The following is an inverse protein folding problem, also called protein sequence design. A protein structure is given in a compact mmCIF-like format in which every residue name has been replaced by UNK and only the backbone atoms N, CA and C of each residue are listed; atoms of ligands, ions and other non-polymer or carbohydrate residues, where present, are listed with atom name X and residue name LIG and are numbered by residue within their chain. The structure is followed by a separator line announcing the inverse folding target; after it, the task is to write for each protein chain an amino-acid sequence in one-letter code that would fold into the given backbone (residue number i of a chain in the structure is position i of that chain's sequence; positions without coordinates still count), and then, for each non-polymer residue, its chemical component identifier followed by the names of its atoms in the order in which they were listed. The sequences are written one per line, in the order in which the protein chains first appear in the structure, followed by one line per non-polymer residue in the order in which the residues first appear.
data_IF_148041025541
#
_entry.id   IF_148041025541
#
_cell.length_a   1.000
_cell.length_b   1.000
_cell.length_c   1.000
_cell.angle_alpha   90.00
_cell.angle_beta   90.00
_cell.angle_gamma   90.00
#
_symmetry.space_group_name_H-M   'P 1'
#
loop_
_entity.id
_entity.type
_entity.pdbx_description
1 polymer ?
#
# COMPACT_ATOMS: atom_id res chain seq x y z
N UNK A 1 2.23 -24.18 -6.68
CA UNK A 1 1.82 -23.15 -6.07
C UNK A 1 1.80 -22.44 -6.78
N UNK A 2 -0.15 -21.69 -7.32
CA UNK A 2 -0.08 -20.25 -8.28
C UNK A 2 0.80 -18.76 -6.92
N UNK A 3 1.09 -18.21 -7.61
CA UNK A 3 1.61 -16.86 -7.31
C UNK A 3 1.10 -15.67 -7.67
N UNK A 4 -0.25 -14.99 -7.11
CA UNK A 4 -0.70 -14.05 -7.51
C UNK A 4 0.24 -12.42 -7.84
N UNK A 5 0.33 -11.77 -9.08
CA UNK A 5 0.77 -10.64 -9.46
C UNK A 5 0.44 -9.74 -10.14
N UNK A 6 0.94 -8.68 -10.51
CA UNK A 6 0.17 -7.74 -11.00
C UNK A 6 1.44 -6.76 -12.02
N UNK A 7 1.84 -6.82 -13.07
CA UNK A 7 2.29 -5.60 -13.73
C UNK A 7 2.04 -4.91 -14.20
N UNK A 8 2.69 -3.60 -13.82
CA UNK A 8 2.02 -1.86 -14.35
C UNK A 8 2.91 -1.80 -15.86
N UNK A 9 2.81 -1.43 -17.00
CA UNK A 9 3.55 -0.75 -17.53
C UNK A 9 3.60 0.34 -17.78
N UNK A 10 4.24 1.25 -17.72
CA UNK A 10 4.30 2.47 -17.96
C UNK A 10 4.73 3.31 -18.61
N UNK A 11 4.67 2.66 -20.04
CA UNK A 11 5.06 3.15 -21.39
C UNK A 11 3.72 3.32 -22.14
N UNK A 12 2.33 1.94 -21.60
CA UNK A 12 1.31 1.98 -22.28
C UNK A 12 0.24 2.84 -21.28
N UNK A 13 0.74 3.28 -19.96
CA UNK A 13 -0.32 3.96 -19.32
C UNK A 13 -0.41 5.40 -19.58
N UNK A 14 -1.93 5.21 -20.41
CA UNK A 14 -2.46 6.53 -20.44
C UNK A 14 -2.90 7.74 -20.04
N UNK A 15 -2.63 7.17 -18.20
CA UNK A 15 -2.99 8.30 -16.78
C UNK A 15 -4.71 8.13 -17.27
N UNK A 16 -5.83 8.01 -17.72
CA UNK A 16 -7.11 8.05 -17.70
C UNK A 16 -7.94 8.11 -16.20
N UNK A 17 -6.85 7.19 -14.83
CA UNK A 17 -7.30 6.96 -13.81
C UNK A 17 -8.64 5.53 -13.80
N UNK A 18 -9.28 5.00 -14.79
CA UNK A 18 -9.93 4.44 -15.14
C UNK A 18 -9.94 3.28 -13.99
N UNK A 19 -8.80 2.70 -13.81
CA UNK A 19 -8.22 1.58 -12.61
C UNK A 19 -8.80 2.32 -11.54
N UNK A 20 -8.88 3.51 -11.36
CA UNK A 20 -8.75 3.77 -9.84
C UNK A 20 -10.19 3.73 -9.90
N UNK A 21 -11.54 4.57 -10.28
CA UNK A 21 -12.67 4.41 -10.59
C UNK A 21 -13.35 3.39 -10.34
N UNK A 22 -13.08 2.13 -11.26
CA UNK A 22 -13.15 1.10 -11.54
C UNK A 22 -13.13 0.29 -10.24
N UNK A 23 -11.99 0.61 -9.82
CA UNK A 23 -11.78 -0.02 -8.20
C UNK A 23 -12.13 0.72 -7.03
N UNK A 24 -13.12 1.73 -7.15
CA UNK A 24 -13.64 2.51 -6.03
C UNK A 24 -14.97 1.59 -6.17
N UNK A 25 -15.93 2.12 -7.36
CA UNK A 25 -17.27 1.34 -7.50
C UNK A 25 -17.30 -0.11 -6.92
N UNK A 26 -16.44 -0.64 -7.67
CA UNK A 26 -16.73 -2.12 -7.26
C UNK A 26 -15.91 -2.46 -6.02
N UNK A 27 -16.07 -1.80 -5.30
CA UNK A 27 -15.27 -2.43 -3.79
C UNK A 27 -15.76 -1.49 -2.88
N UNK A 28 -16.89 -0.71 -3.33
CA UNK A 28 -17.59 0.34 -1.96
C UNK A 28 -16.78 1.26 -1.89
N UNK A 29 -16.22 1.61 -2.14
CA UNK A 29 -15.00 3.16 -1.48
C UNK A 29 -15.74 4.25 -1.70
N UNK A 30 -16.83 4.78 -0.65
CA UNK A 30 -16.93 5.89 -0.47
C UNK A 30 -16.07 7.40 -1.90
N UNK A 31 -16.98 7.72 -2.51
CA UNK A 31 -16.52 9.37 -2.70
C UNK A 31 -16.08 10.09 -1.50
N UNK A 32 -15.24 11.15 -1.86
CA UNK A 32 -14.35 11.97 -1.00
C UNK A 32 -15.84 12.95 -0.40
N UNK A 33 -16.02 13.21 0.28
CA UNK A 33 -16.75 14.00 1.06
C UNK A 33 -16.17 14.89 1.37
N UNK A 34 -16.86 16.99 1.99
CA UNK A 34 -16.06 17.50 2.47
C UNK A 34 -16.00 17.64 4.07
N UNK A 35 -14.92 17.10 4.41
CA UNK A 35 -14.17 17.46 5.54
C UNK A 35 -13.65 15.85 5.87
N UNK A 36 -13.79 14.95 5.09
CA UNK A 36 -13.47 13.71 5.04
C UNK A 36 -12.06 13.36 4.19
N UNK A 37 -11.26 12.30 4.61
CA UNK A 37 -9.72 12.23 4.08
C UNK A 37 -10.43 11.02 2.62
N UNK A 38 -9.63 10.99 1.26
CA UNK A 38 -10.53 10.49 0.17
C UNK A 38 -9.22 8.92 0.66
N UNK A 39 -10.69 8.33 -0.01
CA UNK A 39 -9.84 6.66 0.45
C UNK A 39 -9.53 6.28 -1.07
N UNK A 40 -8.92 5.14 -1.79
CA UNK A 40 -8.70 4.71 -2.71
C UNK A 40 -7.27 3.75 -2.18
N UNK A 41 -7.94 2.33 -3.22
CA UNK A 41 -7.60 1.71 -3.01
C UNK A 41 -5.91 1.53 -3.95
N UNK A 42 -5.76 2.05 -5.79
CA UNK A 42 -4.72 2.77 -5.99
C UNK A 42 -4.77 4.11 -6.11
N UNK A 43 -3.91 4.23 -5.76
CA UNK A 43 -3.40 6.39 -5.94
C UNK A 43 -2.15 6.09 -6.79
N UNK A 44 -2.10 7.30 -8.20
CA UNK A 44 -1.17 7.64 -8.53
C UNK A 44 -0.27 8.33 -7.29
N UNK A 45 0.91 8.42 -7.45
CA UNK A 45 2.28 9.15 -7.51
C UNK A 45 2.49 10.10 -8.35
N UNK A 46 2.14 11.11 -8.62
CA UNK A 46 2.52 11.97 -9.82
C UNK A 46 3.27 13.17 -9.60
N UNK A 47 4.47 14.16 -10.65
CA UNK A 47 4.99 15.12 -10.46
C UNK A 47 5.03 15.24 -11.85
N UNK A 48 6.15 16.46 -12.56
CA UNK A 48 6.08 16.92 -13.52
C UNK A 48 7.69 17.20 -13.17
N UNK A 49 8.41 17.30 -14.10
CA UNK A 49 9.79 17.33 -14.08
C UNK A 49 10.38 17.61 -15.77
N UNK A 50 11.64 18.26 -15.33
CA UNK A 50 12.40 19.03 -16.93
C UNK A 50 11.90 20.51 -16.91
N UNK A 51 12.33 21.25 -18.18
CA UNK A 51 12.09 22.26 -18.24
C UNK A 51 11.51 22.92 -19.60
N UNK A 52 10.57 23.13 -19.49
CA UNK A 52 9.80 23.88 -21.04
C UNK A 52 10.74 24.43 -22.14
N UNK A 53 10.72 23.78 -23.43
CA UNK A 53 9.51 23.24 -24.01
C UNK A 53 9.84 21.45 -23.63
N UNK A 54 10.71 20.71 -23.36
CA UNK A 54 11.33 18.94 -22.47
C UNK A 54 10.54 18.97 -20.99
N UNK A 55 9.45 19.56 -21.12
CA UNK A 55 8.56 19.01 -19.46
C UNK A 55 7.96 17.37 -19.84
N UNK A 56 7.97 16.85 -19.02
CA UNK A 56 7.69 15.60 -18.34
C UNK A 56 6.27 15.23 -17.28
N UNK A 57 5.70 14.46 -17.37
CA UNK A 57 4.84 14.42 -16.46
C UNK A 57 5.13 12.56 -15.80
N UNK A 58 5.32 12.28 -14.48
CA UNK A 58 5.27 11.43 -14.05
C UNK A 58 4.03 10.91 -13.62
N UNK A 59 3.68 9.65 -13.22
CA UNK A 59 2.40 8.85 -12.94
C UNK A 59 2.86 7.46 -12.90
N UNK A 60 2.57 6.89 -11.90
CA UNK A 60 2.77 5.96 -11.12
C UNK A 60 1.82 5.74 -9.98
N UNK A 61 1.02 4.44 -10.94
CA UNK A 61 -0.29 3.71 -9.81
C UNK A 61 0.80 2.74 -8.57
N UNK A 62 -0.16 3.38 -7.61
CA UNK A 62 0.82 3.07 -6.27
C UNK A 62 -0.44 2.12 -6.18
N UNK A 63 -0.44 0.65 -5.36
CA UNK A 63 -1.76 0.46 -5.12
C UNK A 63 -0.82 -0.85 -3.80
N UNK A 64 -1.60 -1.61 -2.66
CA UNK A 64 -1.48 -2.59 -1.95
C UNK A 64 -0.07 -3.61 -2.83
N UNK A 65 1.31 -3.56 -2.39
CA UNK A 65 2.40 -4.61 -3.09
C UNK A 65 1.94 -5.88 -2.81
N UNK A 66 1.03 -6.01 -2.31
CA UNK A 66 0.64 -7.68 -1.96
C UNK A 66 1.98 -8.26 -1.21
N UNK A 67 3.19 -7.31 -0.71
CA UNK A 67 4.01 -7.95 -0.53
C UNK A 67 4.34 -9.34 0.34
N UNK A 68 5.38 -10.20 0.11
CA UNK A 68 5.66 -11.90 0.54
C UNK A 68 6.26 -11.07 1.88
N UNK A 69 6.71 -10.56 2.56
CA UNK A 69 6.58 -10.21 3.94
C UNK A 69 6.12 -8.56 4.12
N UNK A 70 4.86 -8.97 4.52
CA UNK A 70 4.38 -8.04 4.95
C UNK A 70 4.22 -7.25 5.91
N UNK A 71 4.58 -6.33 6.11
CA UNK A 71 4.70 -5.37 7.64
C UNK A 71 2.97 -5.31 8.57
N UNK A 72 2.53 -4.64 7.28
CA UNK A 72 1.15 -4.55 8.32
C UNK A 72 0.02 -5.98 8.60
N UNK A 73 0.95 -7.31 8.40
CA UNK A 73 0.76 -8.49 8.99
C UNK A 73 1.12 -8.66 10.31
N UNK A 74 2.49 -8.37 10.53
CA UNK A 74 2.86 -8.50 11.55
C UNK A 74 2.46 -7.53 12.78
N UNK A 75 2.18 -6.38 12.48
CA UNK A 75 1.59 -5.35 13.07
C UNK A 75 0.37 -5.39 13.65
N UNK A 76 -0.37 -6.44 13.01
CA UNK A 76 -1.86 -6.33 13.38
C UNK A 76 -2.27 -6.71 15.08
N UNK A 77 -2.92 -6.67 16.06
CA UNK A 77 -2.89 -7.12 16.90
C UNK A 77 -3.75 -8.25 17.44
N UNK A 78 -4.31 -8.29 16.35
CA UNK A 78 -6.04 -9.31 16.25
C UNK A 78 -5.86 -10.61 15.52
N UNK A 79 -4.70 -10.56 14.28
CA UNK A 79 -4.69 -11.56 13.31
C UNK A 79 -5.75 -11.33 12.32
N UNK A 80 -6.09 -10.46 11.86
CA UNK A 80 -6.95 -9.57 11.21
C UNK A 80 -6.65 -9.75 9.80
N UNK A 81 -5.43 -9.66 9.40
CA UNK A 81 -4.46 -9.71 7.91
C UNK A 81 -3.79 -11.36 7.98
N UNK A 82 -3.91 -11.60 7.08
CA UNK A 82 -3.25 -13.26 6.63
C UNK A 82 -2.79 -13.08 4.95
N UNK A 83 -1.75 -14.02 4.51
CA UNK A 83 -1.60 -14.39 3.70
C UNK A 83 -2.25 -15.70 2.78
N UNK A 84 -2.61 -15.76 1.73
CA UNK A 84 -3.49 -17.03 1.42
C UNK A 84 -2.50 -17.45 1.00
N UNK A 85 -3.04 -18.54 0.37
CA UNK A 85 -2.13 -19.68 -0.69
C UNK A 85 -1.14 -19.35 -1.81
N UNK A 86 -2.37 -18.56 -2.61
CA UNK A 86 -2.15 -17.67 -3.41
C UNK A 86 -1.16 -16.46 -3.74
N UNK A 87 -0.71 -15.88 -2.50
CA UNK A 87 -0.24 -15.44 -2.22
C UNK A 87 -0.91 -13.77 -1.73
N UNK A 88 -2.17 -13.98 -2.06
CA UNK A 88 -2.80 -12.34 -1.92
C UNK A 88 -3.09 -12.22 0.02
N UNK A 89 -2.24 -11.05 0.11
CA UNK A 89 -2.58 -10.67 1.70
C UNK A 89 -4.40 -10.18 1.74
N UNK A 90 -5.01 -10.50 2.54
CA UNK A 90 -5.97 -10.24 2.74
C UNK A 90 -6.70 -9.71 4.54
N UNK A 91 -7.51 -8.62 4.51
CA UNK A 91 -7.87 -8.33 5.57
C UNK A 91 -9.35 -9.22 5.82
N UNK A 92 -9.45 -9.86 7.14
CA UNK A 92 -10.86 -10.50 7.47
C UNK A 92 -11.15 -9.32 8.51
N UNK A 93 -12.54 -8.80 7.94
CA UNK A 93 -13.15 -7.68 8.52
C UNK A 93 -14.19 -8.01 9.53
N UNK A 94 -14.22 -9.41 9.91
CA UNK A 94 -14.65 -9.71 11.46
C UNK A 94 -14.18 -9.73 12.38
N UNK A 95 -12.78 -9.74 12.28
CA UNK A 95 -11.90 -9.57 13.19
C UNK A 95 -11.14 -8.35 13.42
N UNK A 96 -11.16 -7.39 12.13
CA UNK A 96 -10.44 -6.12 12.26
C UNK A 96 -10.99 -5.07 13.43
N UNK A 97 -9.84 -4.37 14.38
CA UNK A 97 -10.93 -3.87 14.91
C UNK A 97 -10.58 -2.25 14.50
N UNK A 98 -9.97 -1.89 13.21
CA UNK A 98 -9.49 -0.52 12.70
C UNK A 98 -8.76 0.25 13.81
N UNK A 99 -7.74 -0.92 14.35
CA UNK A 99 -6.99 0.52 15.38
C UNK A 99 -5.82 1.16 14.56
N UNK A 100 -5.91 1.03 13.13
CA UNK A 100 -4.68 1.80 12.50
C UNK A 100 -3.22 0.94 12.25
N UNK A 101 -2.86 0.36 13.35
CA UNK A 101 -1.56 -0.70 13.35
C UNK A 101 -0.72 -0.96 11.77
N UNK A 102 -1.94 -1.54 11.00
CA UNK A 102 -1.43 -2.05 9.63
C UNK A 102 -1.10 -0.55 8.83
N UNK A 103 -2.00 0.76 9.30
CA UNK A 103 -1.83 1.65 7.96
C UNK A 103 -0.83 2.38 8.78
N UNK A 104 0.00 2.40 9.53
CA UNK A 104 1.48 2.90 10.12
C UNK A 104 2.38 2.35 9.74
N UNK A 105 2.24 0.74 9.65
CA UNK A 105 3.33 0.06 9.47
C UNK A 105 3.64 -0.39 7.87
N UNK A 106 2.81 0.29 7.22
CA UNK A 106 2.70 -0.39 5.86
C UNK A 106 3.72 1.05 5.10
N UNK A 107 4.59 0.70 4.23
CA UNK A 107 5.66 1.57 3.94
C UNK A 107 5.57 1.90 2.36
N UNK A 108 4.08 1.80 1.87
CA UNK A 108 3.47 2.12 0.85
C UNK A 108 2.32 2.99 1.10
N UNK A 109 2.13 3.13 2.22
CA UNK A 109 0.69 3.89 2.32
C UNK A 109 -0.35 3.14 1.37
N UNK A 110 -0.48 1.70 2.15
CA UNK A 110 -1.51 1.12 1.67
C UNK A 110 -3.00 0.87 2.23
N UNK A 111 -3.00 0.34 2.93
CA UNK A 111 -3.72 0.44 4.02
C UNK A 111 -4.29 1.88 4.83
N UNK A 112 -5.62 1.81 4.69
CA UNK A 112 -6.86 2.81 4.75
C UNK A 112 -7.86 2.45 5.84
N UNK A 113 -8.32 3.55 6.91
CA UNK A 113 -9.24 3.35 7.89
C UNK A 113 -11.08 3.44 6.87
N UNK A 114 -11.64 2.81 7.50
CA UNK A 114 -12.89 3.12 7.56
C UNK A 114 -13.55 2.37 9.17
N UNK A 115 -14.84 1.70 8.82
CA UNK A 115 -15.71 1.04 9.96
C UNK A 115 -14.48 -0.36 10.31
N UNK A 116 -13.42 -0.63 9.17
CA UNK A 116 -12.76 -1.49 9.13
C UNK A 116 -11.60 -1.47 8.27
N UNK A 117 -10.31 -1.65 8.37
CA UNK A 117 -9.01 -1.05 8.08
C UNK A 117 -9.53 -2.00 6.80
N UNK A 118 -9.20 -1.52 5.15
CA UNK A 118 -9.08 -1.58 3.84
C UNK A 118 -8.32 -1.33 3.06
N UNK A 119 -7.50 -2.56 2.03
CA UNK A 119 -6.53 -2.10 1.09
C UNK A 119 -7.06 -3.07 -0.28
N UNK A 120 -6.43 -2.96 -1.18
CA UNK A 120 -6.23 -3.78 -2.11
C UNK A 120 -6.14 -5.43 -2.23
N UNK A 121 -7.23 -5.94 -2.51
CA UNK A 121 -6.79 -7.81 -2.42
C UNK A 121 -7.06 -8.17 -3.42
N UNK A 122 -6.29 -7.41 -4.61
CA UNK A 122 -6.71 -8.34 -5.59
C UNK A 122 -8.17 -8.66 -6.31
N UNK A 123 -9.56 -7.63 -6.04
CA UNK A 123 -10.41 -8.26 -5.64
C UNK A 123 -10.84 -9.43 -5.80
N UNK A 124 -10.09 -10.49 -4.83
CA UNK A 124 -10.70 -11.99 -4.38
C UNK A 124 -11.90 -12.21 -4.30
N UNK A 125 -12.93 -11.64 -3.30
CA UNK A 125 -14.57 -11.75 -3.21
C UNK A 125 -15.22 -11.37 -4.18
N UNK A 126 -14.89 -10.08 -5.17
CA UNK A 126 -16.06 -9.92 -5.71
C UNK A 126 -15.48 -10.65 -7.18
N UNK A 127 -14.31 -10.83 -7.49
CA UNK A 127 -13.94 -11.61 -8.61
C UNK A 127 -13.21 -13.18 -8.80
N UNK A 128 -12.15 -13.13 -7.97
CA UNK A 128 -11.36 -13.83 -8.41
C UNK A 128 -11.70 -15.36 -7.70
N UNK A 129 -12.46 -15.30 -6.47
CA UNK A 129 -13.17 -16.78 -5.72
C UNK A 129 -14.59 -17.00 -6.55
N UNK A 130 -14.99 -16.33 -7.56
CA UNK A 130 -15.95 -16.48 -8.38
C UNK A 130 -15.74 -16.75 -9.92
N UNK A 131 -13.94 -17.31 -10.41
CA UNK A 131 -13.94 -17.80 -11.05
C UNK A 131 -13.15 -16.64 -12.39
N UNK A 132 -12.99 -15.23 -11.81
CA UNK A 132 -13.12 -14.71 -12.89
C UNK A 132 -11.44 -14.17 -12.84
N UNK A 133 -10.63 -14.22 -14.28
CA UNK A 133 -8.84 -14.33 -14.73
C UNK A 133 -8.81 -12.92 -14.03
N UNK A 134 -8.97 -11.72 -14.05
CA UNK A 134 -8.15 -10.82 -13.62
C UNK A 134 -8.85 -9.89 -12.73
N UNK A 135 -8.50 -8.67 -11.73
CA UNK A 135 -9.70 -7.67 -11.23
C UNK A 135 -9.82 -6.77 -11.87
N UNK A 136 -10.79 -5.80 -11.40
CA UNK A 136 -11.70 -5.30 -11.92
C UNK A 136 -10.37 -3.56 -12.74
N UNK A 137 -9.42 -3.37 -11.89
CA UNK A 137 -8.60 -2.64 -12.45
C UNK A 137 -7.71 -3.37 -13.65
N UNK A 138 -7.23 -4.12 -13.85
CA UNK A 138 -6.97 -5.27 -15.20
C UNK A 138 -7.82 -4.45 -16.04
N UNK A 139 -8.94 -5.43 -15.72
CA UNK A 139 -10.50 -5.35 -16.62
C UNK A 139 -10.44 -4.06 -17.49
N UNK A 140 -11.22 -3.19 -16.78
CA UNK A 140 -11.25 -1.88 -17.48
C UNK A 140 -10.12 -0.93 -17.74
N UNK A 141 -8.53 -1.07 -18.16
CA UNK A 141 -7.39 -0.60 -18.05
C UNK A 141 -7.81 -0.36 -19.76
N UNK A 142 -8.03 0.67 -20.35
CA UNK A 142 -8.03 1.23 -21.95
C UNK A 142 -6.66 1.03 -22.38
N UNK A 143 -5.60 1.19 -21.93
CA UNK A 143 -4.11 0.90 -22.35
C UNK A 143 -4.14 -0.12 -21.96
N UNK A 144 -4.33 -1.46 -21.16
CA UNK A 144 -4.00 -2.28 -20.98
C UNK A 144 -2.95 -2.53 -20.36
N UNK A 145 -2.51 -1.16 -19.63
CA UNK A 145 -1.16 -1.29 -18.87
C UNK A 145 -0.98 -2.20 -17.44
N UNK A 146 -2.29 -2.52 -17.17
CA UNK A 146 -2.20 -3.10 -16.09
C UNK A 146 -2.17 -4.46 -16.34
N UNK A 147 -1.04 -5.68 -15.65
CA UNK A 147 -1.42 -6.85 -16.72
C UNK A 147 -1.58 -7.69 -15.24
N UNK A 148 -2.54 -8.66 -14.82
CA UNK A 148 -2.32 -9.66 -14.10
C UNK A 148 -2.49 -11.15 -14.47
N UNK A 149 -1.30 -12.26 -13.34
CA UNK A 149 -1.18 -13.04 -13.68
C UNK A 149 0.12 -13.91 -12.47
N UNK A 150 0.62 -15.29 -12.97
CA UNK A 150 0.90 -16.03 -11.90
C UNK A 150 2.32 -16.40 -12.57
N UNK A 151 3.24 -15.76 -11.46
CA UNK A 151 4.29 -15.89 -10.87
C UNK A 151 5.04 -17.11 -11.32
N UNK A 152 3.95 -18.39 -11.27
CA UNK A 152 4.57 -19.43 -10.69
C UNK A 152 4.79 -20.07 -11.99
N UNK A 153 3.61 -19.78 -13.03
CA UNK A 153 3.40 -19.88 -14.12
C UNK A 153 4.25 -19.15 -15.42
N UNK A 154 5.24 -20.37 -15.65
CA UNK A 154 6.13 -19.59 -16.69
C UNK A 154 5.59 -19.21 -18.33
N UNK A 155 4.35 -19.62 -18.13
CA UNK A 155 3.82 -19.14 -19.59
C UNK A 155 2.94 -17.90 -19.40
N UNK A 156 2.73 -17.06 -18.19
CA UNK A 156 2.30 -15.77 -17.77
C UNK A 156 3.44 -15.00 -18.45
N UNK A 157 2.48 -14.01 -19.33
CA UNK A 157 2.89 -12.48 -19.07
C UNK A 157 3.75 -11.86 -18.69
N UNK A 158 3.00 -11.73 -16.90
CA UNK A 158 3.60 -11.99 -15.44
C UNK A 158 4.94 -12.19 -15.27
N UNK A 159 4.87 -13.29 -15.14
CA UNK A 159 6.38 -14.61 -15.19
C UNK A 159 7.65 -13.95 -15.71
N UNK A 160 6.99 -13.55 -17.56
CA UNK A 160 7.83 -13.59 -18.33
C UNK A 160 8.51 -11.93 -17.87
N UNK A 161 8.01 -10.86 -18.22
CA UNK A 161 8.17 -9.58 -17.87
C UNK A 161 9.13 -9.32 -16.24
N UNK A 162 8.84 -10.30 -15.19
CA UNK A 162 9.37 -10.01 -14.33
C UNK A 162 10.92 -10.60 -14.63
N UNK A 163 11.18 -12.16 -14.82
CA UNK A 163 11.98 -12.65 -15.09
C UNK A 163 13.05 -12.27 -15.91
N UNK A 164 12.97 -11.89 -16.82
CA UNK A 164 13.60 -10.86 -18.12
C UNK A 164 14.04 -9.73 -17.49
N UNK A 165 13.43 -9.53 -16.17
CA UNK A 165 14.22 -7.86 -15.37
C UNK A 165 13.29 -6.58 -16.18
N UNK A 166 12.28 -6.92 -17.21
CA UNK A 166 11.77 -5.86 -17.45
C UNK A 166 10.63 -5.07 -16.98
N UNK A 167 10.11 -5.89 -15.79
CA UNK A 167 9.47 -5.48 -14.93
C UNK A 167 10.20 -5.40 -13.29
N UNK A 168 10.21 -4.11 -12.43
CA UNK A 168 10.84 -4.19 -11.64
C UNK A 168 9.85 -3.42 -10.24
N UNK A 169 10.56 -4.03 -9.05
CA UNK A 169 9.80 -3.83 -7.94
C UNK A 169 9.92 -2.32 -7.04
N UNK A 170 8.66 -1.77 -6.77
CA UNK A 170 8.66 -0.64 -6.76
C UNK A 170 8.91 -0.62 -4.64
N UNK A 171 10.53 0.36 -4.78
CA UNK A 171 11.32 0.47 -3.34
C UNK A 171 11.69 -1.01 -2.73
N UNK A 172 12.02 -1.31 -3.69
CA UNK A 172 13.22 -3.07 -3.16
C UNK A 172 13.88 -2.36 -1.66
N UNK A 173 14.47 -1.31 -1.55
CA UNK A 173 15.11 -1.26 0.16
C UNK A 173 14.16 -1.40 1.44
N UNK A 174 12.80 -1.40 1.30
CA UNK A 174 11.71 -1.56 1.96
C UNK A 174 12.36 -3.33 2.53
N UNK A 175 12.27 -3.73 1.80
CA UNK A 175 12.64 -5.31 2.25
C UNK A 175 11.51 -6.00 2.38
N UNK A 176 10.58 -5.54 1.61
CA UNK A 176 8.73 -6.07 1.85
C UNK A 176 8.71 -7.50 0.83
N UNK A 177 9.74 -7.66 -0.48
CA UNK A 177 9.59 -8.86 -1.67
C UNK A 177 8.15 -8.40 -2.06
N UNK A 178 7.73 -7.02 -2.64
CA UNK A 178 6.71 -6.60 -3.52
C UNK A 178 6.51 -7.80 -4.55
N UNK A 179 4.76 -7.58 -4.66
CA UNK A 179 4.61 -8.55 -5.82
C UNK A 179 3.41 -8.02 -7.05
N UNK A 180 3.59 -6.56 -6.87
CA UNK A 180 3.34 -5.55 -7.85
C UNK A 180 4.95 -4.68 -8.55
N UNK A 181 5.06 -5.24 -9.96
CA UNK A 181 5.84 -4.68 -10.79
C UNK A 181 5.70 -3.87 -11.79
N UNK A 182 6.67 -2.94 -12.18
CA UNK A 182 6.35 -2.11 -13.23
C UNK A 182 7.76 -1.65 -14.08
N UNK A 183 7.08 -2.11 -15.43
CA UNK A 183 8.28 -1.49 -16.67
C UNK A 183 8.12 -0.27 -16.72
N UNK A 184 9.36 0.11 -16.15
CA UNK A 184 10.19 1.50 -16.17
C UNK A 184 9.67 2.38 -17.78
N UNK A 185 8.76 3.48 -17.58
CA UNK A 185 9.02 4.13 -19.09
C UNK A 185 10.65 4.24 -19.89
N UNK A 186 10.19 4.31 -21.14
CA UNK A 186 11.34 4.02 -21.73
C UNK A 186 12.10 5.07 -21.65
N UNK A 187 11.72 5.94 -21.48
CA UNK A 187 12.48 7.54 -21.43
C UNK A 187 13.23 7.74 -20.02
N UNK A 188 13.37 6.59 -19.64
CA UNK A 188 13.89 6.36 -17.72
C UNK A 188 14.02 4.77 -17.24
N UNK A 189 14.57 4.11 -17.95
CA UNK A 189 14.61 2.70 -17.88
C UNK A 189 16.22 2.81 -17.09
N UNK A 190 17.35 3.02 -16.56
CA UNK A 190 18.71 3.33 -15.72
C UNK A 190 18.41 3.64 -14.98
N UNK A 191 17.05 4.45 -14.63
CA UNK A 191 16.78 5.14 -13.31
C UNK A 191 15.58 4.95 -12.59
N UNK A 192 15.47 3.31 -12.80
CA UNK A 192 13.93 3.23 -12.23
C UNK A 192 14.19 3.32 -10.60
N UNK A 193 15.30 3.34 -9.88
CA UNK A 193 15.27 3.04 -8.31
C UNK A 193 15.07 4.73 -8.57
N UNK A 194 15.83 5.81 -8.84
CA UNK A 194 15.51 7.22 -8.38
C UNK A 194 14.66 7.28 -9.21
N UNK A 195 13.65 7.42 -9.88
CA UNK A 195 12.17 7.19 -9.81
C UNK A 195 11.23 6.85 -8.93
N UNK A 196 11.33 5.71 -8.48
CA UNK A 196 10.44 5.03 -7.65
C UNK A 196 10.84 4.62 -6.10
N UNK A 197 11.79 5.32 -5.66
CA UNK A 197 12.67 5.10 -4.37
C UNK A 197 13.44 6.53 -4.27
N UNK A 198 13.31 7.78 -4.56
CA UNK A 198 13.51 8.87 -3.94
C UNK A 198 12.92 9.32 -2.88
N UNK A 199 13.78 10.20 -2.31
CA UNK A 199 12.81 11.08 -0.83
C UNK A 199 11.60 11.52 -1.26
N UNK A 200 11.27 12.27 -2.19
CA UNK A 200 9.74 13.04 -2.80
C UNK A 200 8.57 11.74 -3.21
N UNK A 201 9.43 10.62 -3.63
CA UNK A 201 8.52 9.60 -3.72
C UNK A 201 8.08 8.83 -2.81
N UNK A 202 9.09 8.78 -1.49
CA UNK A 202 8.86 8.03 -0.42
C UNK A 202 7.95 9.02 0.57
N UNK A 203 8.14 9.77 0.16
CA UNK A 203 7.49 11.20 1.32
C UNK A 203 6.00 11.37 0.08
N UNK A 204 5.64 10.68 -0.73
CA UNK A 204 4.43 10.75 -1.58
C UNK A 204 3.68 9.43 -1.12
N UNK A 205 4.63 8.65 -0.31
CA UNK A 205 3.72 7.19 -0.35
C UNK A 205 2.83 7.24 1.65
N UNK A 206 3.86 8.25 2.18
CA UNK A 206 3.63 8.82 3.21
C UNK A 206 2.05 9.45 3.71
N UNK A 207 1.07 10.00 2.74
CA UNK A 207 0.05 10.59 2.34
C UNK A 207 -1.22 9.96 3.07
N UNK A 208 -1.28 8.59 3.60
CA UNK A 208 -2.19 8.38 4.23
C UNK A 208 -1.90 8.12 6.16
N UNK A 209 -0.65 8.91 6.64
CA UNK A 209 -0.33 9.35 7.77
C UNK A 209 -1.54 10.20 8.12
N UNK A 210 -2.06 11.05 7.27
CA UNK A 210 -3.22 12.26 7.68
C UNK A 210 -4.78 11.33 8.00
N UNK A 211 -4.72 9.60 7.75
CA UNK A 211 -5.64 9.09 7.73
C UNK A 211 -6.34 8.65 9.09
N UNK A 212 -5.09 8.69 9.99
CA UNK A 212 -5.20 8.31 11.79
C UNK A 212 -5.53 9.92 12.31
N UNK A 213 -5.83 11.22 11.70
CA UNK A 213 -5.97 12.68 12.07
C UNK A 213 -7.57 12.60 12.28
N UNK A 214 -8.00 11.57 11.72
CA UNK A 214 -9.85 11.60 11.99
C UNK A 214 -10.48 11.32 13.39
N UNK A 215 -11.27 11.86 13.66
CA UNK A 215 -11.93 11.39 15.26
C UNK A 215 -12.32 10.39 15.04
N UNK A 216 -12.12 9.14 14.89
CA UNK A 216 -12.68 7.76 15.50
C UNK A 216 -14.31 7.96 16.25
N UNK A 217 -15.44 7.85 15.17
CA UNK A 217 -16.33 8.10 15.24
C UNK A 217 -17.05 6.96 15.74
N UNK A 218 -16.82 6.44 16.96
CA UNK A 218 -17.70 5.56 18.11
C UNK A 218 -16.62 5.17 19.09
N UNK A 219 -17.57 5.61 20.01
CA UNK A 219 -17.37 6.03 21.66
C UNK A 219 -17.13 4.64 21.62
N UNK A 220 -16.69 3.10 21.27
CA UNK A 220 -16.72 2.10 21.30
C UNK A 220 -15.31 1.37 21.97
N UNK A 221 -13.90 2.00 21.05
CA UNK A 221 -12.74 1.43 21.09
C UNK A 221 -12.20 2.52 22.49
N UNK A 222 -12.73 2.88 23.09
CA UNK A 222 -11.64 3.40 24.76
C UNK A 222 -12.18 2.88 25.78
N UNK A 223 -13.31 2.07 25.74
CA UNK A 223 -13.78 1.08 26.62
C UNK A 223 -13.00 0.06 27.10
N UNK A 224 -12.56 -0.71 26.03
CA UNK A 224 -12.30 -2.06 26.28
C UNK A 224 -10.94 -1.91 26.33
N UNK A 225 -9.96 -1.14 26.20
CA UNK A 225 -8.70 -0.77 26.63
C UNK A 225 -8.36 -0.49 28.20
N UNK A 226 -9.67 -0.07 28.81
CA UNK A 226 -9.43 0.99 30.03
C UNK A 226 -9.85 -0.73 30.47
N UNK A 227 -10.60 -1.60 30.49
CA UNK A 227 -10.88 -2.84 31.18
C UNK A 227 -9.65 -4.04 31.41
N UNK A 228 -9.28 -4.24 30.05
CA UNK A 228 -7.96 -4.92 30.58
C UNK A 228 -6.68 -4.07 31.60
N UNK A 229 -6.90 -3.47 31.61
CA UNK A 229 -5.61 -2.63 32.00
C UNK A 229 -5.97 -2.16 33.77
N UNK A 230 -7.23 -2.63 34.49
CA UNK A 230 -7.59 -2.49 35.90
C UNK A 230 -7.33 -0.92 36.35
N UNK A 231 -7.15 0.03 35.66
CA UNK A 231 -7.46 1.14 36.00
C UNK A 231 -8.81 1.38 36.31
N UNK A 232 -9.41 1.32 38.05
CA UNK A 232 -10.12 2.15 38.80
C UNK A 232 -10.19 3.62 38.32
N UNK A 233 -10.92 3.96 37.20
CA UNK A 233 -11.24 5.64 37.23
C UNK A 233 -11.46 6.41 38.56
N UNK A 234 -10.26 6.87 38.53
CA UNK A 234 -10.80 8.50 40.31
C UNK A 234 -11.79 9.62 39.21
N UNK A 235 -12.91 9.77 40.26
CA UNK A 235 -13.34 11.18 39.13
C UNK A 235 -12.91 11.99 39.92
N UNK A 236 -11.88 12.64 38.94
CA UNK A 236 -11.53 14.30 38.87
C UNK A 236 -10.92 14.64 37.84
N UNK A 237 -11.30 15.76 37.05
CA UNK A 237 -11.04 15.88 35.72
C UNK A 237 -9.65 15.80 35.32
N UNK A 238 -9.13 16.60 34.57
CA UNK A 238 -7.70 16.71 33.70
C UNK A 238 -8.02 16.52 32.21
N UNK A 239 -7.80 17.12 31.51
CA UNK A 239 -8.05 17.18 29.93
C UNK A 239 -6.38 16.99 29.69
N UNK A 240 -5.86 15.60 29.50
CA UNK A 240 -4.52 15.18 28.86
C UNK A 240 -4.91 14.65 27.30
N UNK A 241 -4.65 15.52 26.15
CA UNK A 241 -4.82 14.99 24.74
C UNK A 241 -3.48 15.03 24.29
N UNK A 242 -2.66 13.99 24.00
CA UNK A 242 -2.03 13.86 23.20
C UNK A 242 -0.46 13.98 23.08
N UNK A 243 -0.27 13.29 22.96
CA UNK A 243 1.56 12.35 23.50
C UNK A 243 2.05 11.13 23.11
N UNK A 244 1.38 10.08 22.72
CA UNK A 244 1.25 8.61 23.08
C UNK A 244 1.94 8.34 21.61
N UNK A 245 1.80 8.95 20.34
CA UNK A 245 1.35 8.36 18.97
C UNK A 245 3.10 9.54 18.41
N UNK A 246 3.66 9.80 18.83
CA UNK A 246 4.52 10.74 18.18
C UNK A 246 6.40 10.28 18.29
N UNK A 247 6.36 9.63 19.48
CA UNK A 247 7.64 9.47 20.32
C UNK A 247 7.76 7.80 19.34
N UNK A 248 6.99 6.91 19.19
CA UNK A 248 7.06 5.85 18.43
C UNK A 248 7.67 5.91 16.98
N UNK A 249 6.93 6.83 16.74
CA UNK A 249 7.47 7.12 14.95
C UNK A 249 8.61 7.68 14.77
N UNK A 250 9.34 8.24 15.55
CA UNK A 250 10.75 8.84 15.74
C UNK A 250 11.80 7.56 16.02
N UNK A 251 11.55 6.53 17.28
CA UNK A 251 11.90 6.14 17.32
C UNK A 251 12.53 4.73 16.33
N UNK A 252 11.56 4.16 16.09
CA UNK A 252 11.15 3.11 14.87
C UNK A 252 11.93 3.84 13.50
N UNK A 253 11.70 4.93 13.08
CA UNK A 253 12.44 5.69 12.01
C UNK A 253 14.34 5.91 12.16
N UNK A 254 14.64 5.88 13.67
CA UNK A 254 16.00 6.25 14.51
C UNK A 254 16.26 4.87 14.12
N UNK A 255 15.65 3.32 14.77
CA UNK A 255 16.45 2.54 14.68
C UNK A 255 16.38 1.77 13.17
N UNK A 256 15.87 2.37 12.34
CA UNK A 256 15.73 1.84 10.61
C UNK A 256 16.85 2.54 10.14
N UNK A 257 17.37 3.96 10.28
CA UNK A 257 18.30 4.62 9.68
C UNK A 257 19.58 4.05 9.93
N UNK A 258 19.57 3.39 11.24
CA UNK A 258 21.17 2.60 12.10
C UNK A 258 21.46 1.26 11.87
N UNK A 259 20.07 0.50 11.05
CA UNK A 259 20.38 -1.00 10.61
C UNK A 259 20.67 -0.42 8.72
N UNK A 260 19.92 0.34 8.39
CA UNK A 260 20.32 0.97 6.70
C UNK A 260 22.08 1.40 6.82
N UNK A 261 22.35 2.16 7.52
CA UNK A 261 24.51 2.10 8.13
C UNK A 261 24.94 1.20 8.27
N UNK A 262 24.38 0.32 9.28
CA UNK A 262 25.31 -1.06 9.40
C UNK A 262 25.12 -2.32 8.36
N UNK A 263 24.29 -2.01 7.34
CA UNK A 263 24.31 -2.63 6.14
C UNK A 263 24.99 -2.03 4.87
N UNK A 264 25.00 -0.75 4.82
CA UNK A 264 25.99 0.05 3.88
C UNK A 264 27.24 -0.70 4.53
N UNK A 265 27.65 -0.59 5.83
CA UNK A 265 29.41 -0.69 5.81
C UNK A 265 30.02 -2.14 6.01
N UNK A 266 28.64 -3.31 5.52
CA UNK A 266 29.31 -4.71 5.60
C UNK A 266 29.05 -4.90 4.04
N UNK A 267 28.85 -3.58 2.98
CA UNK A 267 29.42 -4.10 1.71
C UNK A 267 30.05 -3.50 1.33
N UNK A 268 30.81 -2.91 1.95
CA UNK A 268 32.07 -2.18 1.53
C UNK A 268 33.48 -3.14 2.04
N UNK A 269 32.95 -4.20 2.64
CA UNK A 269 34.26 -4.76 2.95
C UNK A 269 33.98 -6.46 2.76
#
# INVERSE_FOLDING_TARGET
MSIQAIVIDLNQCIRCRTCMVACKVQNNIPPLRKGQVSHYRIRPVEWEEGKFPDTRRIFIPVLCMQCDKPACMEACPEDAISKRADGIVVVDKTKCIACGACNQACPYGAPFLMDKADKCDFCVAERLDRGEKTPYCVQSCPGEAMIFGDLADSSSTVAGLVSSGKALPLCPEFGTDPRVYYVPPAWYKDQWTSLASNDLFIEALKWRENDLAEPKSSAHSLTRIARSAGFMASPLGGLATGAVGLGVSLEYLAERKQKVAEAEKKSET
#
